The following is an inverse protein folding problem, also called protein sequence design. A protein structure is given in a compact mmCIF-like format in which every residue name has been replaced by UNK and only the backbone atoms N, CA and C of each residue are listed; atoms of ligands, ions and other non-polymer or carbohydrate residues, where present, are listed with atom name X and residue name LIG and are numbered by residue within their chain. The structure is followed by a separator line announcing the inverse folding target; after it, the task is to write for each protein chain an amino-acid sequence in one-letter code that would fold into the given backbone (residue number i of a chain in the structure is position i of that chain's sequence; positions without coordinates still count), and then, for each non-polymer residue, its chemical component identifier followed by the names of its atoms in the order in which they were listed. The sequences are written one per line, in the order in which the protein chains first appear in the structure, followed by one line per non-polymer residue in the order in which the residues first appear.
data_IF_119683969376
#
_entry.id   IF_119683969376
#
_cell.length_a   1.000
_cell.length_b   1.000
_cell.length_c   1.000
_cell.angle_alpha   90.00
_cell.angle_beta   90.00
_cell.angle_gamma   90.00
#
_symmetry.space_group_name_H-M   'P 1'
#
loop_
_entity.id
_entity.type
_entity.pdbx_description
1 polymer ?
#
# COMPACT_ATOMS: atom_id res chain seq x y z
N UNK A 1 56.55 -12.90 13.76
CA UNK A 1 55.62 -13.67 12.63
C UNK A 1 53.74 -13.27 12.52
N UNK A 2 53.82 -13.44 11.55
CA UNK A 2 52.55 -12.91 11.15
C UNK A 2 51.10 -12.89 12.22
N UNK A 3 50.38 -12.09 12.06
CA UNK A 3 48.65 -12.25 12.50
C UNK A 3 47.66 -12.80 11.84
N UNK A 4 47.25 -13.74 11.97
CA UNK A 4 45.94 -14.40 10.97
C UNK A 4 44.60 -13.93 11.83
N UNK A 5 44.26 -12.85 11.02
CA UNK A 5 42.93 -12.29 10.85
C UNK A 5 42.03 -13.24 9.42
N UNK A 6 41.73 -14.30 10.27
CA UNK A 6 40.76 -15.07 9.78
C UNK A 6 39.15 -14.41 9.69
N UNK A 7 38.96 -13.49 8.65
CA UNK A 7 37.67 -13.03 8.47
C UNK A 7 36.31 -13.64 7.66
N UNK A 8 35.50 -13.90 7.93
CA UNK A 8 34.40 -14.52 7.41
C UNK A 8 34.49 -15.84 8.13
N UNK A 9 33.37 -16.78 8.48
CA UNK A 9 31.53 -16.35 7.70
C UNK A 9 30.74 -16.21 9.52
N UNK A 10 29.60 -15.26 9.00
CA UNK A 10 28.04 -15.80 10.15
C UNK A 10 27.51 -16.43 9.13
N UNK A 11 27.28 -17.83 10.21
CA UNK A 11 25.98 -18.23 9.97
C UNK A 11 24.65 -17.60 9.51
N UNK A 12 23.69 -17.79 8.67
CA UNK A 12 22.59 -16.99 8.70
C UNK A 12 21.47 -17.86 9.56
N UNK A 13 21.76 -18.59 10.73
CA UNK A 13 21.00 -19.23 12.01
C UNK A 13 20.55 -18.99 12.95
N UNK A 14 19.62 -19.01 13.13
CA UNK A 14 18.94 -18.01 14.11
C UNK A 14 18.85 -15.98 14.41
N UNK A 15 17.88 -15.76 14.24
CA UNK A 15 17.16 -14.44 14.95
C UNK A 15 17.30 -14.81 15.99
N UNK A 16 17.87 -14.58 17.06
CA UNK A 16 17.99 -15.03 18.92
C UNK A 16 17.53 -13.65 19.02
N UNK A 17 16.44 -13.66 19.18
CA UNK A 17 15.48 -12.08 19.52
C UNK A 17 15.67 -11.94 20.83
N UNK A 18 16.44 -10.48 21.09
CA UNK A 18 16.53 -10.08 22.64
C UNK A 18 15.02 -9.56 22.84
N UNK A 19 14.27 -9.54 23.63
CA UNK A 19 12.78 -9.45 24.07
C UNK A 19 12.62 -7.99 24.74
N UNK A 20 13.78 -7.52 24.53
CA UNK A 20 13.96 -6.09 25.78
C UNK A 20 13.62 -5.21 24.71
N UNK A 21 13.61 -4.95 23.60
CA UNK A 21 13.14 -3.61 23.02
C UNK A 21 12.80 -3.72 21.54
N UNK A 22 11.54 -3.93 21.49
CA UNK A 22 10.64 -3.83 20.22
C UNK A 22 11.06 -2.61 19.32
N UNK A 23 11.77 -1.73 19.43
CA UNK A 23 11.55 -0.61 18.75
C UNK A 23 13.09 -1.00 18.23
N UNK A 24 13.85 -1.70 18.81
CA UNK A 24 15.54 -2.07 18.14
C UNK A 24 15.15 -3.40 17.27
N UNK A 25 14.14 -4.25 17.59
CA UNK A 25 13.83 -5.71 16.77
C UNK A 25 13.27 -4.78 15.51
N UNK A 26 12.28 -3.90 15.30
CA UNK A 26 11.10 -3.14 14.21
C UNK A 26 12.54 -2.83 13.54
N UNK A 27 13.48 -1.69 14.19
CA UNK A 27 14.63 -0.45 13.05
C UNK A 27 15.43 -2.40 12.49
N UNK A 28 15.90 -3.46 13.32
CA UNK A 28 16.90 -4.30 12.61
C UNK A 28 16.25 -4.93 11.26
N UNK A 29 14.47 -5.40 11.93
CA UNK A 29 13.75 -6.05 10.68
C UNK A 29 13.81 -4.85 9.26
N UNK A 30 13.74 -2.97 9.68
CA UNK A 30 13.63 -2.54 8.64
C UNK A 30 14.95 -2.35 8.24
N UNK A 31 15.96 -2.94 8.58
CA UNK A 31 17.19 -2.54 7.73
C UNK A 31 17.15 -4.03 6.66
N UNK A 32 16.53 -5.12 7.32
CA UNK A 32 16.54 -6.29 6.83
C UNK A 32 15.66 -6.26 5.57
N UNK A 33 14.55 -5.24 5.20
CA UNK A 33 14.11 -4.66 4.31
C UNK A 33 14.69 -3.95 2.51
N UNK A 34 15.83 -3.97 2.86
CA UNK A 34 17.17 -3.17 2.39
C UNK A 34 17.86 -4.78 1.46
N UNK A 35 17.58 -5.59 1.63
CA UNK A 35 18.37 -6.89 1.37
C UNK A 35 17.51 -7.21 0.09
N UNK A 36 17.77 -8.36 -0.66
CA UNK A 36 17.19 -8.88 -1.65
C UNK A 36 16.88 -10.11 -1.61
N UNK A 37 16.65 -10.36 -0.18
CA UNK A 37 16.26 -11.71 0.08
C UNK A 37 14.71 -12.10 0.18
N UNK A 38 13.94 -12.54 -1.02
CA UNK A 38 12.33 -13.00 -1.27
C UNK A 38 11.82 -13.23 0.20
N UNK A 39 12.67 -14.65 1.04
CA UNK A 39 12.05 -15.57 1.96
C UNK A 39 12.19 -14.33 3.33
N UNK A 40 13.37 -13.96 3.10
CA UNK A 40 13.65 -12.92 4.47
C UNK A 40 12.35 -11.80 4.16
N UNK A 41 12.29 -11.27 3.42
CA UNK A 41 11.30 -10.11 3.17
C UNK A 41 9.68 -10.34 3.66
N UNK A 42 9.34 -12.19 3.14
CA UNK A 42 8.38 -12.31 3.49
C UNK A 42 7.81 -12.81 5.22
N UNK A 43 9.49 -12.85 5.67
CA UNK A 43 9.04 -13.29 7.14
C UNK A 43 9.68 -12.02 8.17
N UNK A 44 9.38 -11.16 7.75
CA UNK A 44 9.87 -9.78 7.76
C UNK A 44 7.99 -9.03 8.03
N UNK A 45 7.12 -9.12 7.14
CA UNK A 45 5.65 -8.87 6.78
C UNK A 45 5.11 -10.11 7.86
N UNK A 46 5.58 -10.99 8.35
CA UNK A 46 4.97 -12.00 9.19
C UNK A 46 5.09 -11.49 10.62
N UNK A 47 6.71 -11.42 10.95
CA UNK A 47 6.93 -10.58 12.16
C UNK A 47 6.11 -9.21 12.58
N UNK A 48 6.22 -8.35 11.57
CA UNK A 48 5.68 -7.06 12.00
C UNK A 48 4.06 -7.35 12.06
N UNK A 49 3.30 -7.84 12.02
CA UNK A 49 1.96 -8.54 12.23
C UNK A 49 2.22 -8.95 13.55
N UNK A 50 3.00 -10.51 13.58
CA UNK A 50 3.13 -10.64 14.94
C UNK A 50 3.36 -9.78 16.38
N UNK A 51 4.38 -8.47 16.06
CA UNK A 51 4.36 -7.63 16.64
C UNK A 51 3.15 -6.67 17.28
N UNK A 52 2.58 -6.45 16.04
CA UNK A 52 1.62 -5.24 16.04
C UNK A 52 0.30 -6.45 17.01
N UNK A 53 -0.02 -7.23 16.44
CA UNK A 53 -1.04 -7.70 17.51
C UNK A 53 -0.59 -8.18 18.72
N UNK A 54 0.61 -8.24 19.28
CA UNK A 54 0.58 -9.33 20.79
C UNK A 54 1.92 -8.24 21.42
N UNK A 55 2.49 -7.26 20.62
CA UNK A 55 3.37 -6.66 21.95
C UNK A 55 3.67 -5.18 21.27
N UNK A 56 2.54 -4.25 20.68
CA UNK A 56 2.78 -2.78 20.23
C UNK A 56 1.70 -2.25 21.06
N UNK A 57 2.04 -1.01 21.54
CA UNK A 57 0.62 -0.42 22.17
C UNK A 57 0.09 0.66 21.07
N UNK A 58 -1.17 0.49 20.60
CA UNK A 58 -1.55 1.06 19.82
C UNK A 58 -1.15 2.38 19.11
N UNK A 59 -0.80 3.77 20.04
CA UNK A 59 -0.12 4.50 19.40
C UNK A 59 1.37 4.23 18.89
N UNK A 60 1.79 2.97 18.44
CA UNK A 60 3.23 3.20 17.97
C UNK A 60 2.69 2.37 16.53
N UNK A 61 1.63 1.98 16.45
CA UNK A 61 1.10 1.39 14.58
C UNK A 61 2.00 2.05 13.54
N UNK A 62 2.32 3.09 13.47
CA UNK A 62 2.66 4.05 12.55
C UNK A 62 3.95 3.44 12.39
N UNK A 63 5.07 2.97 12.97
CA UNK A 63 6.23 2.55 12.76
C UNK A 63 6.28 1.39 12.61
N UNK A 64 5.44 0.33 12.40
CA UNK A 64 4.81 -0.61 11.77
C UNK A 64 3.95 -0.88 10.53
N UNK A 65 3.32 -0.15 10.40
CA UNK A 65 2.64 0.23 8.62
C UNK A 65 3.75 0.90 7.52
N UNK A 66 4.51 2.02 7.69
CA UNK A 66 5.69 2.00 6.75
C UNK A 66 5.75 1.09 6.41
N UNK A 67 6.50 0.23 6.85
CA UNK A 67 7.22 -1.01 7.07
C UNK A 67 6.25 -1.71 6.01
N UNK A 68 5.70 -2.00 6.27
CA UNK A 68 4.57 -3.23 5.70
C UNK A 68 3.86 -2.62 4.26
N UNK A 69 3.70 -1.11 4.30
CA UNK A 69 3.24 -0.41 3.05
C UNK A 69 4.76 -0.71 1.83
N UNK A 70 5.60 -0.73 2.72
CA UNK A 70 6.81 -0.51 1.64
C UNK A 70 6.72 -2.13 1.09
N UNK A 71 6.68 -3.13 1.93
CA UNK A 71 6.33 -4.24 1.20
C UNK A 71 5.54 -4.62 0.53
N UNK A 72 3.81 -4.14 0.76
CA UNK A 72 3.13 -3.99 -0.11
C UNK A 72 3.66 -3.84 -1.67
N UNK A 73 3.67 -2.54 -1.59
CA UNK A 73 5.03 -2.58 -2.84
C UNK A 73 6.19 -2.94 -3.64
N UNK A 74 6.12 -3.96 -3.27
CA UNK A 74 7.40 -5.08 -3.51
C UNK A 74 7.19 -5.71 -4.66
N UNK A 75 8.35 -5.69 -5.70
CA UNK A 75 8.64 -6.48 -6.78
C UNK A 75 8.14 -7.82 -6.63
N UNK A 76 8.59 -8.30 -5.29
CA UNK A 76 7.82 -10.12 -5.14
C UNK A 76 6.34 -10.08 -4.72
N UNK A 77 6.09 -10.77 -5.34
CA UNK A 77 4.52 -11.40 -5.28
C UNK A 77 4.29 -12.09 -3.61
N UNK A 78 4.96 -12.97 -3.34
CA UNK A 78 5.22 -13.58 -1.83
C UNK A 78 4.99 -12.24 -0.81
N UNK A 79 5.95 -11.39 -0.45
CA UNK A 79 6.39 -10.50 0.48
C UNK A 79 5.34 -9.66 -0.04
N UNK A 80 4.95 -8.91 -1.00
CA UNK A 80 3.42 -7.89 -1.34
C UNK A 80 1.87 -8.77 -0.94
N UNK A 81 2.05 -10.05 -1.21
CA UNK A 81 1.03 -10.96 -0.61
C UNK A 81 0.65 -10.93 0.49
N UNK A 82 2.10 -11.06 1.34
CA UNK A 82 2.00 -11.30 2.77
C UNK A 82 2.07 -10.13 3.56
N UNK A 83 2.56 -8.83 3.13
CA UNK A 83 2.14 -7.86 3.51
C UNK A 83 0.81 -7.47 3.17
N UNK A 84 0.16 -7.69 2.66
CA UNK A 84 -1.53 -7.51 1.76
C UNK A 84 -2.74 -7.93 3.22
N UNK A 85 -2.02 -8.75 3.50
CA UNK A 85 -2.89 -10.23 4.37
C UNK A 85 -2.44 -9.58 5.94
N UNK A 86 -0.89 -8.95 6.02
CA UNK A 86 -1.02 -8.51 7.73
C UNK A 86 -1.45 -7.02 7.62
N UNK A 87 -1.82 -6.18 6.52
CA UNK A 87 -2.67 -4.54 6.48
C UNK A 87 -3.64 -4.87 6.51
N UNK A 88 -4.35 -6.28 6.01
CA UNK A 88 -5.85 -6.02 5.56
C UNK A 88 -6.41 -6.67 7.46
N UNK A 89 -5.41 -7.73 8.01
CA UNK A 89 -5.43 -8.15 9.10
C UNK A 89 -5.83 -6.99 10.13
N UNK A 90 -4.72 -5.72 10.30
CA UNK A 90 -4.43 -4.82 10.88
C UNK A 90 -5.61 -3.84 10.83
N UNK A 91 -6.17 -3.98 9.74
CA UNK A 91 -7.10 -3.11 9.50
C UNK A 91 -8.60 -3.62 10.21
N UNK A 92 -8.84 -4.88 9.79
CA UNK A 92 -10.22 -5.38 10.56
C UNK A 92 -9.69 -5.32 11.86
N UNK A 93 -8.88 -5.06 12.80
CA UNK A 93 -8.78 -6.04 13.79
C UNK A 93 -8.87 -4.10 14.69
N UNK A 94 -8.01 -3.17 14.32
CA UNK A 94 -7.97 -2.06 14.97
C UNK A 94 -8.86 0.03 14.13
N UNK A 95 -9.42 0.38 14.57
CA UNK A 95 -9.49 2.13 14.02
C UNK A 95 -8.42 2.95 14.27
N UNK A 96 -7.53 2.50 15.41
CA UNK A 96 -6.10 3.42 15.21
C UNK A 96 -5.06 2.98 14.09
N UNK A 97 -5.49 1.62 14.24
CA UNK A 97 -4.76 0.82 12.19
C UNK A 97 -5.74 1.89 10.84
N UNK A 98 -6.74 1.77 11.23
CA UNK A 98 -7.29 2.50 10.00
C UNK A 98 -7.53 4.38 9.84
N UNK A 99 -7.25 4.76 10.96
CA UNK A 99 -7.09 6.30 11.32
C UNK A 99 -5.13 6.50 10.85
N UNK A 100 -4.67 5.35 11.21
CA UNK A 100 -2.99 6.08 11.38
C UNK A 100 -3.33 5.38 9.48
N UNK A 101 -3.15 4.29 8.80
CA UNK A 101 -2.86 4.79 7.45
C UNK A 101 -3.10 5.49 6.24
N UNK A 102 -3.99 5.80 6.99
CA UNK A 102 -4.72 6.99 6.02
C UNK A 102 -4.05 8.69 6.44
N UNK A 103 -3.76 8.75 7.59
CA UNK A 103 -2.76 9.76 7.73
C UNK A 103 -1.04 9.80 7.59
N UNK A 104 -0.90 8.52 7.22
CA UNK A 104 0.54 8.01 6.48
C UNK A 104 0.17 8.26 5.48
N UNK A 105 -0.91 8.82 4.63
CA UNK A 105 -0.82 8.93 3.87
C UNK A 105 -1.22 7.56 2.07
N UNK A 106 -1.87 6.66 2.97
CA UNK A 106 -1.71 5.34 2.41
C UNK A 106 -2.23 5.26 1.30
N UNK A 107 -3.51 6.49 0.96
CA UNK A 107 -4.81 6.62 -0.02
C UNK A 107 -3.54 7.32 -1.17
N UNK A 108 -3.24 8.38 -1.24
CA UNK A 108 -2.28 9.04 -2.20
C UNK A 108 -0.79 8.58 -2.31
N UNK A 109 -0.32 7.25 -1.65
CA UNK A 109 0.79 6.33 -2.39
C UNK A 109 -0.47 5.46 -3.12
N UNK A 110 -0.93 4.69 -3.17
CA UNK A 110 -1.93 4.32 -4.01
C UNK A 110 -2.49 4.48 -5.34
N UNK A 111 -2.97 6.04 -4.94
CA UNK A 111 -3.22 6.30 -6.07
C UNK A 111 -2.30 6.77 -6.99
N UNK A 112 -0.68 7.10 -6.69
CA UNK A 112 -0.02 7.19 -7.33
C UNK A 112 0.55 5.96 -8.02
N UNK A 113 0.40 5.13 -7.43
CA UNK A 113 0.98 3.47 -8.06
C UNK A 113 0.01 3.01 -9.09
N UNK A 114 -1.38 3.23 -8.56
CA UNK A 114 -2.47 3.13 -9.30
C UNK A 114 -2.37 4.06 -10.96
N UNK A 115 -2.04 4.89 -11.02
CA UNK A 115 -1.10 5.47 -12.31
C UNK A 115 -0.04 5.17 -12.93
N UNK A 116 0.42 4.80 -12.33
CA UNK A 116 2.10 3.95 -12.96
C UNK A 116 1.96 2.74 -14.08
N UNK A 117 1.57 2.57 -15.50
CA UNK A 117 1.10 1.62 -16.45
C UNK A 117 2.52 0.81 -16.07
N UNK A 118 3.83 1.09 -15.14
CA UNK A 118 4.30 0.12 -15.44
C UNK A 118 4.30 -0.76 -14.03
N UNK A 119 3.31 -0.56 -13.22
CA UNK A 119 3.32 -1.27 -12.15
C UNK A 119 2.80 -2.19 -11.76
N UNK A 120 3.57 -3.71 -11.32
CA UNK A 120 2.95 -5.34 -11.80
C UNK A 120 1.61 -5.49 -11.20
N UNK A 121 0.76 -5.74 -11.83
CA UNK A 121 -0.49 -6.49 -11.71
C UNK A 121 -0.78 -6.60 -10.18
N UNK A 122 0.24 -7.82 -9.63
CA UNK A 122 0.01 -7.96 -8.29
C UNK A 122 -0.17 -7.10 -7.38
N UNK A 123 0.70 -5.80 -7.41
CA UNK A 123 1.01 -4.51 -6.82
C UNK A 123 -0.70 -3.74 -6.82
N UNK A 124 -1.22 -3.81 -7.77
CA UNK A 124 -2.53 -3.10 -8.09
C UNK A 124 -3.56 -3.95 -7.76
N UNK A 125 -3.16 -4.91 -7.51
CA UNK A 125 -4.79 -5.76 -7.08
C UNK A 125 -4.53 -5.82 -5.60
N UNK A 126 -3.53 -6.19 -4.54
CA UNK A 126 -3.05 -6.06 -3.35
C UNK A 126 -3.77 -4.69 -3.00
N UNK A 127 -2.93 -3.49 -3.39
CA UNK A 127 -3.40 -2.19 -3.29
C UNK A 127 -5.23 -2.22 -2.74
N UNK A 128 -5.85 -2.60 -3.95
CA UNK A 128 -7.29 -2.36 -4.22
C UNK A 128 -7.86 -3.46 -3.05
N UNK A 129 -7.24 -4.42 -2.91
CA UNK A 129 -7.88 -5.11 -1.16
C UNK A 129 -7.67 -4.17 -0.23
N UNK A 130 -6.46 -3.54 -0.21
CA UNK A 130 -6.41 -2.92 1.42
C UNK A 130 -7.85 -1.84 0.82
N UNK A 131 -7.86 -0.95 -0.01
CA UNK A 131 -8.88 -0.25 -0.47
C UNK A 131 -10.28 -0.52 0.35
N UNK A 132 -10.23 -1.61 -0.37
CA UNK A 132 -11.50 -2.65 -0.49
C UNK A 132 -11.79 -2.72 1.66
N UNK A 133 -10.93 -3.08 1.69
CA UNK A 133 -10.83 -3.61 3.25
C UNK A 133 -11.09 -2.25 4.12
N UNK A 134 -10.24 -1.08 4.34
CA UNK A 134 -10.57 0.03 4.77
C UNK A 134 -12.10 0.58 4.44
N UNK A 135 -12.86 0.46 3.24
CA UNK A 135 -13.86 1.05 3.52
C UNK A 135 -15.17 0.00 3.89
N UNK A 136 -14.95 -1.33 3.73
CA UNK A 136 -15.91 -2.52 4.32
C UNK A 136 -15.08 -1.97 5.65
N UNK A 137 -14.30 -1.59 6.47
CA UNK A 137 -14.22 -0.90 7.77
C UNK A 137 -14.55 -0.30 8.25
N UNK A 138 -15.67 0.98 7.19
CA UNK A 138 -16.36 2.09 7.67
C UNK A 138 -15.39 3.46 7.85
N UNK A 139 -14.09 3.20 6.71
CA UNK A 139 -13.28 4.59 6.62
C UNK A 139 -14.23 5.56 5.70
N UNK A 140 -14.30 6.90 6.09
CA UNK A 140 -14.62 7.61 5.56
C UNK A 140 -14.43 7.74 3.68
N UNK A 141 -15.55 7.09 3.11
CA UNK A 141 -15.38 7.15 1.59
C UNK A 141 -14.62 8.64 1.10
N UNK A 142 -14.90 9.70 1.71
CA UNK A 142 -14.67 10.93 1.16
C UNK A 142 -12.77 11.14 1.57
N UNK A 143 -12.09 10.54 2.05
CA UNK A 143 -10.64 10.33 2.46
C UNK A 143 -9.98 9.44 0.73
N UNK A 144 -10.94 9.03 0.26
CA UNK A 144 -10.51 8.24 -0.53
C UNK A 144 -11.25 9.07 -2.02
N UNK A 145 -11.87 10.02 -2.19
CA UNK A 145 -12.04 10.87 -3.32
C UNK A 145 -11.34 11.40 -4.75
N UNK A 146 -9.71 11.00 -4.60
CA UNK A 146 -8.96 10.99 -5.40
C UNK A 146 -8.86 9.82 -5.96
N UNK A 147 -9.44 8.93 -5.59
CA UNK A 147 -9.41 7.48 -6.62
C UNK A 147 -9.92 7.42 -7.18
N UNK A 148 -11.54 7.88 -7.63
CA UNK A 148 -12.42 7.96 -8.55
C UNK A 148 -12.21 7.97 -9.98
N UNK A 149 -11.43 9.10 -10.31
CA UNK A 149 -11.42 8.98 -11.88
C UNK A 149 -10.52 7.79 -12.17
N UNK A 150 -9.63 6.98 -11.11
CA UNK A 150 -8.62 5.90 -11.70
C UNK A 150 -9.29 4.82 -11.34
N UNK A 151 -10.10 4.43 -10.24
CA UNK A 151 -10.87 3.95 -10.35
C UNK A 151 -12.22 2.90 -11.71
N UNK A 152 -12.59 4.28 -11.95
CA UNK A 152 -13.35 4.46 -13.22
C UNK A 152 -12.67 3.90 -14.33
N UNK A 153 -11.45 4.34 -14.45
CA UNK A 153 -10.27 4.18 -16.08
C UNK A 153 -9.94 2.42 -15.67
N UNK A 154 -9.39 2.08 -14.79
CA UNK A 154 -9.48 0.99 -14.38
C UNK A 154 -10.74 0.25 -14.35
N UNK A 155 -12.21 -0.09 -14.38
CA UNK A 155 -13.00 -0.55 -14.11
C UNK A 155 -13.54 -0.98 -15.69
N UNK A 156 -12.98 -0.01 -17.02
CA UNK A 156 -12.70 -0.28 -18.05
C UNK A 156 -12.18 -0.84 -19.02
N UNK A 157 -10.64 -1.36 -17.89
CA UNK A 157 -9.65 -2.35 -18.77
C UNK A 157 -10.42 -3.43 -19.14
N UNK A 158 -10.07 -4.09 -20.41
CA UNK A 158 -10.33 -4.98 -21.12
C UNK A 158 -9.57 -6.74 -21.31
N UNK A 159 -8.42 -5.95 -21.04
CA UNK A 159 -7.09 -7.08 -21.11
C UNK A 159 -7.94 -8.27 -20.02
N UNK A 160 -7.14 -9.82 -20.45
CA UNK A 160 -7.75 -10.90 -19.79
C UNK A 160 -6.68 -11.11 -18.31
N UNK A 161 -5.45 -10.31 -18.42
CA UNK A 161 -4.43 -9.85 -17.49
C UNK A 161 -4.79 -9.21 -16.61
N UNK A 162 -5.50 -7.45 -16.95
CA UNK A 162 -5.78 -6.66 -15.50
C UNK A 162 -7.24 -7.28 -15.15
N UNK A 163 -8.11 -7.95 -15.54
CA UNK A 163 -9.42 -8.87 -15.44
C UNK A 163 -10.16 -8.84 -13.94
N UNK A 164 -9.00 -9.41 -13.28
CA UNK A 164 -9.18 -9.05 -11.45
C UNK A 164 -9.09 -7.62 -11.01
N UNK A 165 -8.13 -7.07 -11.38
CA UNK A 165 -7.94 -5.64 -11.15
C UNK A 165 -9.53 -4.14 -11.37
N UNK A 166 -9.45 -4.66 -12.74
CA UNK A 166 -11.07 -3.91 -13.04
C UNK A 166 -12.25 -4.20 -12.39
N UNK A 167 -12.09 -6.04 -12.11
CA UNK A 167 -13.42 -5.76 -11.13
C UNK A 167 -13.36 -5.55 -9.93
N UNK A 168 -12.23 -5.30 -9.10
CA UNK A 168 -11.73 -4.63 -7.92
C UNK A 168 -12.45 -3.49 -8.03
N UNK A 169 -11.45 -2.81 -9.11
CA UNK A 169 -11.80 -1.11 -9.31
C UNK A 169 -13.79 -0.47 -9.48
N UNK A 170 -13.93 -1.47 -10.38
CA UNK A 170 -15.43 -1.49 -10.58
C UNK A 170 -16.21 -1.36 -9.31
N UNK A 171 -16.03 -2.29 -8.82
CA UNK A 171 -16.79 -2.69 -7.50
C UNK A 171 -16.46 -1.45 -6.04
N UNK A 172 -15.32 -1.54 -6.24
CA UNK A 172 -14.96 -0.13 -5.02
C UNK A 172 -15.14 1.54 -5.57
N UNK A 173 -15.31 1.71 -7.17
CA UNK A 173 -15.47 2.61 -7.24
C UNK A 173 -17.19 2.65 -7.50
N UNK A 174 -18.46 1.86 -7.42
CA UNK A 174 -19.44 1.36 -7.18
C UNK A 174 -19.88 1.81 -5.45
N UNK A 175 -18.65 1.17 -4.59
CA UNK A 175 -18.81 1.74 -3.32
C UNK A 175 -18.94 2.97 -3.14
N UNK A 176 -17.63 3.45 -3.66
CA UNK A 176 -17.64 5.06 -3.24
C UNK A 176 -19.03 5.61 -3.90
N UNK A 177 -19.13 5.54 -5.03
CA UNK A 177 -20.27 6.09 -5.21
C UNK A 177 -21.68 5.93 -4.67
N UNK A 178 -22.05 5.24 -4.10
CA UNK A 178 -22.88 4.45 -3.41
C UNK A 178 -22.91 4.96 -2.02
N UNK A 179 -21.92 5.49 -1.57
CA UNK A 179 -21.62 6.19 -0.36
C UNK A 179 -21.55 7.96 -0.52
N UNK A 180 -21.82 8.31 -1.39
CA UNK A 180 -22.10 9.70 -2.32
C UNK A 180 -20.77 10.34 -2.53
N UNK A 181 -19.67 10.17 -2.74
CA UNK A 181 -18.45 10.42 -3.35
C UNK A 181 -18.43 10.29 -4.54
N UNK A 182 -19.05 11.31 -5.43
CA UNK A 182 -18.81 11.53 -6.81
C UNK A 182 -17.55 12.57 -7.02
N UNK A 183 -16.80 12.08 -8.20
CA UNK A 183 -15.73 12.66 -8.51
C UNK A 183 -16.65 14.52 -9.16
N UNK A 184 -15.30 15.37 -9.71
CA UNK A 184 -15.69 16.25 -11.00
C UNK A 184 -16.78 16.03 -11.69
N UNK A 185 -18.04 16.50 -11.68
CA UNK A 185 -19.23 15.71 -12.23
C UNK A 185 -18.40 16.21 -14.03
N UNK A 186 -18.92 15.19 -15.10
CA UNK A 186 -18.77 15.02 -16.39
C UNK A 186 -18.63 16.61 -16.85
N UNK A 187 -20.13 17.75 -16.27
CA UNK A 187 -20.18 18.95 -16.58
C UNK A 187 -18.90 20.10 -16.15
N UNK A 188 -18.68 19.70 -15.00
CA UNK A 188 -16.86 20.30 -14.75
C UNK A 188 -16.08 20.22 -15.42
N UNK A 189 -15.74 18.82 -15.65
CA UNK A 189 -14.95 18.04 -16.66
C UNK A 189 -14.68 19.28 -18.33
N UNK A 190 -16.24 18.83 -18.43
CA UNK A 190 -16.09 18.93 -20.26
C UNK A 190 -16.47 20.84 -20.09
N UNK A 191 -16.58 21.64 -18.79
CA UNK A 191 -15.96 23.28 -19.16
C UNK A 191 -14.57 23.31 -18.80
N UNK A 192 -13.96 22.54 -18.14
CA UNK A 192 -12.66 22.82 -18.05
C UNK A 192 -12.05 22.74 -19.58
N UNK A 193 -12.45 21.58 -20.25
CA UNK A 193 -11.76 21.13 -21.42
C UNK A 193 -12.19 22.30 -22.25
N UNK A 194 -13.49 22.77 -22.30
CA UNK A 194 -13.61 24.03 -23.39
C UNK A 194 -12.87 25.20 -22.57
N UNK A 195 -12.42 25.77 -21.44
CA UNK A 195 -11.70 26.30 -20.65
C UNK A 195 -10.32 26.50 -21.45
N UNK A 196 -9.74 25.04 -21.76
CA UNK A 196 -8.40 25.07 -22.07
C UNK A 196 -8.24 25.13 -23.05
N UNK A 197 -9.26 25.07 -24.21
CA UNK A 197 -9.30 25.22 -24.97
C UNK A 197 -9.67 26.69 -26.25
N UNK A 198 -10.02 27.39 -24.77
CA UNK A 198 -10.04 28.71 -25.10
C UNK A 198 -8.52 29.46 -25.05
N UNK A 199 -7.89 29.40 -23.72
CA UNK A 199 -6.62 29.47 -23.61
C UNK A 199 -5.75 29.40 -24.41
N UNK A 200 -5.62 27.84 -24.97
CA UNK A 200 -4.41 27.57 -25.95
C UNK A 200 -4.65 28.23 -26.85
N UNK A 201 -5.78 28.68 -27.58
CA UNK A 201 -5.89 29.47 -28.69
C UNK A 201 -5.43 31.07 -28.44
N UNK A 202 -5.95 31.89 -27.07
CA UNK A 202 -5.40 32.76 -27.03
C UNK A 202 -3.67 32.74 -26.67
N UNK A 203 -3.10 32.04 -26.80
CA UNK A 203 -1.33 31.40 -26.76
C UNK A 203 -1.04 31.28 -27.86
N UNK A 204 -1.67 31.11 -28.86
CA UNK A 204 -1.90 31.33 -29.90
C UNK A 204 -1.48 32.12 -31.17
N UNK A 205 -2.32 33.32 -30.58
CA UNK A 205 -2.29 34.47 -31.87
C UNK A 205 -0.91 35.55 -30.76
#
# INVERSE_FOLDING_TARGET
MATSFSDSLRSPESIAIQSGNIKKEIAFLVSGLQLEDKEQQTQIASRLLAISLNECPQASYSLLLYPLATLLLNGNIDASSAAQSAINTLVNNSDDVRSALIKTGFIETARQVLIDENTPNHIESNLLDVIQSLLFQGVNANEMIGLISILSQLSEEKSEEKKKISQKAKMIHTLLLSQGVNGPSEQLISKLENQNEVHKREIEE
#
